data_IF_287024098177
#
_entry.id   IF_287024098177
#
_cell.length_a   1.000
_cell.length_b   1.000
_cell.length_c   1.000
_cell.angle_alpha   90.00
_cell.angle_beta   90.00
_cell.angle_gamma   90.00
#
_symmetry.space_group_name_H-M   'P 1'
#
loop_
_entity.id
_entity.type
_entity.pdbx_description
1 polymer ?
#
# COMPACT_ATOMS: atom_id res chain seq x y z
N UNK A 1 -0.53 -18.27 7.30
CA UNK A 1 -0.47 -18.42 8.56
C UNK A 1 0.80 -17.37 9.42
N UNK A 2 1.90 -17.83 9.47
CA UNK A 2 2.94 -16.93 10.26
C UNK A 2 2.73 -15.35 10.08
N UNK A 3 2.31 -15.04 9.42
CA UNK A 3 2.33 -13.76 9.01
C UNK A 3 1.10 -13.13 10.35
N UNK A 4 -0.16 -14.07 10.05
CA UNK A 4 -1.77 -13.69 11.02
C UNK A 4 -0.93 -14.28 12.60
N UNK A 5 -0.46 -14.91 12.55
CA UNK A 5 0.34 -15.42 13.99
C UNK A 5 1.45 -14.42 14.65
N UNK A 6 1.86 -13.91 14.04
CA UNK A 6 2.84 -12.64 14.41
C UNK A 6 1.94 -11.31 14.66
N UNK A 7 0.48 -11.12 13.99
CA UNK A 7 -0.19 -10.16 14.38
C UNK A 7 -0.46 -10.44 15.93
N UNK A 8 -1.60 -11.60 16.00
CA UNK A 8 -1.79 -12.11 17.26
C UNK A 8 -0.63 -12.27 18.57
N UNK A 9 0.68 -12.07 18.46
CA UNK A 9 1.29 -12.06 18.68
C UNK A 9 1.50 -10.39 19.57
N UNK A 10 1.25 -9.61 18.94
CA UNK A 10 1.19 -8.39 19.32
C UNK A 10 -0.22 -7.88 19.92
N UNK A 11 -1.01 -8.36 19.21
CA UNK A 11 -2.96 -8.42 19.97
C UNK A 11 -3.11 -9.18 21.53
N UNK A 12 -2.05 -10.19 21.69
CA UNK A 12 -1.92 -10.60 23.34
C UNK A 12 -1.34 -9.66 23.99
N UNK A 13 -0.79 -9.02 23.73
CA UNK A 13 -0.18 -7.64 24.63
C UNK A 13 -0.92 -6.34 24.61
N UNK A 14 -2.25 -6.97 24.64
CA UNK A 14 -3.02 -5.82 25.02
C UNK A 14 -2.83 -4.31 23.96
N UNK A 15 -2.23 -4.81 22.70
CA UNK A 15 -2.45 -3.35 21.53
C UNK A 15 -3.15 -4.10 20.61
N UNK A 16 -4.72 -3.25 20.71
CA UNK A 16 -5.34 -3.68 19.27
C UNK A 16 -5.02 -2.77 17.93
N UNK A 17 -4.28 -2.05 17.90
CA UNK A 17 -3.81 -1.22 16.87
C UNK A 17 -2.52 -1.86 15.75
N UNK A 18 -3.22 -2.62 15.51
CA UNK A 18 -2.25 -3.51 14.36
C UNK A 18 -3.34 -3.08 12.69
N UNK A 19 -2.46 -2.82 11.76
CA UNK A 19 -2.79 -3.69 10.42
C UNK A 19 -1.38 -4.31 10.01
N UNK A 20 -2.14 -4.87 8.94
CA UNK A 20 -1.22 -5.90 8.35
C UNK A 20 -1.23 -5.19 6.66
N UNK A 21 0.55 -5.20 6.87
CA UNK A 21 1.21 -4.56 5.63
C UNK A 21 1.69 -5.73 4.41
N UNK A 22 0.82 -5.67 3.04
CA UNK A 22 1.33 -6.83 2.11
C UNK A 22 2.70 -5.89 1.19
N UNK A 23 3.64 -6.63 1.60
CA UNK A 23 4.45 -6.01 1.02
C UNK A 23 5.90 -6.72 -0.13
N UNK A 24 4.93 -7.61 -0.20
CA UNK A 24 5.63 -8.89 -1.59
C UNK A 24 6.69 -9.47 -0.23
N UNK A 25 6.49 -10.87 -1.32
CA UNK A 25 7.82 -12.01 -1.05
C UNK A 25 8.32 -12.23 -2.07
N UNK A 26 9.81 -13.31 -1.46
CA UNK A 26 10.48 -13.69 -2.13
C UNK A 26 10.07 -15.35 -2.96
N UNK A 27 10.31 -15.02 -3.77
CA UNK A 27 10.32 -15.75 -5.26
C UNK A 27 11.48 -16.23 -5.76
N UNK A 28 11.66 -17.20 -6.94
CA UNK A 28 12.22 -17.23 -7.96
C UNK A 28 12.41 -16.02 -8.80
N UNK A 29 11.47 -15.45 -9.32
CA UNK A 29 11.51 -14.18 -10.16
C UNK A 29 12.21 -13.18 -9.70
N UNK A 30 12.97 -12.54 -10.69
CA UNK A 30 14.22 -11.63 -10.64
C UNK A 30 13.59 -10.35 -11.28
N UNK A 31 12.74 -10.32 -11.85
CA UNK A 31 12.32 -8.87 -12.70
C UNK A 31 11.72 -8.23 -11.77
N UNK A 32 11.35 -8.22 -10.82
CA UNK A 32 11.16 -7.74 -9.48
C UNK A 32 11.86 -7.56 -8.16
N UNK A 33 11.72 -6.46 -7.48
CA UNK A 33 12.17 -6.51 -5.93
C UNK A 33 12.22 -7.51 -4.76
N UNK A 34 10.51 -8.01 -5.13
CA UNK A 34 9.73 -9.15 -5.14
C UNK A 34 8.77 -9.62 -5.68
N UNK A 35 8.11 -10.24 -5.10
CA UNK A 35 6.46 -10.62 -5.98
C UNK A 35 5.64 -10.15 -5.11
N UNK A 36 4.29 -8.88 -5.56
CA UNK A 36 3.60 -8.72 -5.13
C UNK A 36 2.69 -9.83 -4.73
N UNK A 37 2.14 -10.18 -3.58
CA UNK A 37 1.13 -11.50 -3.08
C UNK A 37 -0.20 -10.33 -3.14
N UNK A 38 -1.03 -10.36 -4.22
CA UNK A 38 -2.39 -10.20 -4.06
C UNK A 38 -3.37 -10.77 -3.57
N UNK A 39 -2.96 -12.14 -3.71
CA UNK A 39 -3.91 -13.20 -3.24
C UNK A 39 -3.82 -13.19 -1.52
N UNK A 40 -2.99 -13.06 -0.69
CA UNK A 40 -2.58 -12.57 0.28
C UNK A 40 -3.32 -11.31 0.93
N UNK A 41 -4.05 -10.23 0.02
CA UNK A 41 -4.91 -8.99 0.78
C UNK A 41 -6.37 -9.97 0.67
N UNK A 42 -6.15 -10.46 -0.22
CA UNK A 42 -7.92 -10.95 -0.63
C UNK A 42 -8.19 -11.79 0.75
N UNK A 43 -7.19 -13.20 0.94
CA UNK A 43 -7.41 -14.02 1.77
C UNK A 43 -7.44 -13.98 3.28
N UNK A 44 -6.50 -12.70 3.25
CA UNK A 44 -6.59 -12.36 4.65
C UNK A 44 -7.86 -11.38 4.86
N UNK A 45 -8.91 -11.01 4.77
CA UNK A 45 -9.56 -10.28 4.80
C UNK A 45 -10.73 -11.24 4.47
N UNK A 46 -10.88 -12.51 4.99
CA UNK A 46 -11.67 -13.78 4.63
C UNK A 46 -11.41 -14.27 6.22
N UNK A 47 -9.49 -14.20 6.39
CA UNK A 47 -9.56 -14.70 7.59
C UNK A 47 -9.20 -13.68 9.11
N UNK A 48 -9.21 -12.51 9.07
CA UNK A 48 -8.81 -11.73 9.86
C UNK A 48 -9.62 -10.27 9.93
N UNK A 49 -10.04 -9.67 10.91
CA UNK A 49 -10.54 -8.85 11.45
C UNK A 49 -9.70 -7.20 10.60
N UNK A 50 -8.54 -7.84 10.90
CA UNK A 50 -7.46 -6.27 10.77
C UNK A 50 -7.75 -5.91 9.24
N UNK A 51 -7.28 -4.38 9.63
CA UNK A 51 -7.16 -3.90 7.92
C UNK A 51 -5.88 -4.16 7.49
N UNK A 52 -5.85 -4.25 6.23
CA UNK A 52 -4.87 -4.96 5.29
C UNK A 52 -4.60 -4.34 4.12
N UNK A 53 -3.58 -3.59 4.25
CA UNK A 53 -2.58 -2.57 3.16
C UNK A 53 -1.94 -2.84 2.43
N UNK A 54 -1.64 -2.20 1.28
CA UNK A 54 -0.47 -2.92 0.56
C UNK A 54 0.49 -1.78 0.16
N UNK A 55 1.66 -2.22 0.26
CA UNK A 55 3.03 -1.41 -0.29
C UNK A 55 3.19 -1.84 -1.67
N UNK A 56 3.26 -1.47 -2.69
CA UNK A 56 3.76 -1.51 -4.41
C UNK A 56 5.21 -0.86 -4.19
N UNK A 57 5.41 0.34 -3.82
CA UNK A 57 7.15 0.47 -4.03
C UNK A 57 7.56 -0.46 -3.51
N UNK A 58 8.01 -0.99 -2.47
CA UNK A 58 8.78 -1.77 -2.07
C UNK A 58 8.06 -3.51 -2.46
N UNK A 59 7.14 -3.76 -2.94
CA UNK A 59 6.35 -4.75 -3.48
C UNK A 59 6.90 -5.02 -4.73
N UNK A 60 7.28 -4.26 -5.92
CA UNK A 60 7.92 -4.62 -6.73
C UNK A 60 9.16 -3.95 -7.03
N UNK A 61 9.73 -2.99 -6.30
CA UNK A 61 10.96 -1.98 -6.14
C UNK A 61 11.35 -1.34 -7.73
N UNK A 62 10.29 -0.90 -8.18
CA UNK A 62 9.97 -0.17 -9.35
C UNK A 62 9.35 0.66 -9.47
N UNK A 63 9.63 2.13 -10.01
CA UNK A 63 8.69 3.29 -9.45
C UNK A 63 7.58 3.10 -10.95
N UNK A 64 7.81 2.50 -11.80
CA UNK A 64 6.82 2.42 -13.35
C UNK A 64 5.58 1.12 -13.34
N UNK A 65 5.84 0.33 -11.76
CA UNK A 65 5.39 -0.69 -11.64
C UNK A 65 4.08 -0.53 -10.31
N UNK A 66 4.38 0.99 -9.50
CA UNK A 66 3.76 1.06 -8.77
C UNK A 66 2.15 1.24 -8.50
N UNK A 67 2.07 2.55 -10.18
CA UNK A 67 0.89 2.44 -10.14
C UNK A 67 -0.06 1.73 -10.42
N UNK A 68 -0.30 0.44 -11.88
CA UNK A 68 -0.59 -0.35 -11.88
C UNK A 68 -0.73 -1.52 -10.70
N UNK A 69 0.38 -1.32 -9.76
CA UNK A 69 -0.35 -2.60 -8.66
C UNK A 69 -1.01 -2.03 -8.06
N UNK A 70 -0.70 -0.51 -7.39
CA UNK A 70 -1.65 0.13 -6.53
C UNK A 70 -3.36 0.23 -7.04
N UNK A 71 -3.82 0.18 -8.33
CA UNK A 71 -4.73 0.00 -8.71
C UNK A 71 -5.12 -1.33 -8.57
N UNK A 72 -4.25 -2.73 -9.02
CA UNK A 72 -4.52 -3.78 -8.72
C UNK A 72 -4.76 -4.26 -7.09
N UNK A 73 -4.11 -3.65 -6.07
CA UNK A 73 -4.46 -3.70 -5.07
C UNK A 73 -5.86 -2.78 -4.33
N UNK A 74 -6.18 -1.95 -4.64
CA UNK A 74 -7.74 -1.25 -4.54
C UNK A 74 -8.44 -2.28 -4.87
N UNK A 75 -8.44 -2.63 -5.91
CA UNK A 75 -9.44 -3.83 -6.99
C UNK A 75 -9.16 -5.13 -6.04
N UNK A 76 -8.48 -5.54 -5.26
CA UNK A 76 -8.50 -6.85 -4.81
C UNK A 76 -9.25 -6.62 -3.23
N UNK A 77 -9.33 -4.96 -2.80
CA UNK A 77 -10.36 -5.14 -2.01
C UNK A 77 -9.27 -4.67 -0.40
N UNK A 78 -7.85 -3.66 -0.87
CA UNK A 78 -7.17 -3.32 0.31
C UNK A 78 -7.87 -2.16 0.96
N UNK A 79 -7.30 -1.66 2.09
CA UNK A 79 -8.10 -1.17 2.99
C UNK A 79 -7.35 0.00 3.00
N UNK A 80 -6.03 0.01 2.85
CA UNK A 80 -5.08 1.29 2.63
C UNK A 80 -3.55 1.08 1.45
N UNK A 81 -2.94 2.24 1.36
CA UNK A 81 -1.79 2.15 0.44
C UNK A 81 -0.50 2.63 1.28
N UNK A 82 0.48 2.41 0.95
CA UNK A 82 1.68 2.98 1.77
C UNK A 82 2.80 3.30 0.26
N UNK A 83 3.10 4.35 0.02
CA UNK A 83 3.22 4.90 -1.74
C UNK A 83 4.28 5.48 -1.13
N UNK A 84 5.91 5.06 -1.87
CA UNK A 84 6.94 6.36 -1.67
C UNK A 84 7.25 7.40 -2.59
N UNK A 85 7.06 8.53 -1.94
CA UNK A 85 7.58 10.00 -2.97
C UNK A 85 8.66 10.62 -3.15
N UNK A 86 9.20 10.83 -3.72
CA UNK A 86 10.12 12.13 -3.72
C UNK A 86 10.67 12.85 -4.60
N UNK A 87 10.33 14.20 -4.82
CA UNK A 87 10.29 15.24 -5.50
C UNK A 87 11.47 15.26 -6.43
N UNK A 88 12.50 14.43 -6.41
CA UNK A 88 13.55 14.01 -6.84
C UNK A 88 14.28 12.81 -6.94
N UNK A 89 13.44 12.03 -7.61
CA UNK A 89 14.27 10.48 -7.27
C UNK A 89 15.83 10.00 -7.48
N UNK A 90 15.91 10.33 -8.54
CA UNK A 90 17.07 10.01 -9.11
C UNK A 90 18.39 10.92 -7.43
N UNK A 91 17.78 11.21 -6.74
CA UNK A 91 18.88 12.02 -6.18
C UNK A 91 19.05 11.87 -4.63
N UNK A 92 17.64 10.89 -4.27
CA UNK A 92 17.01 10.02 -3.45
C UNK A 92 18.45 9.59 -2.60
N UNK A 93 18.39 9.51 -0.70
CA UNK A 93 19.02 8.88 -0.29
C UNK A 93 19.09 7.62 -0.27
N UNK A 94 17.83 7.21 -0.71
CA UNK A 94 17.58 5.90 -0.19
C UNK A 94 16.59 5.78 -1.38
N UNK A 95 16.14 4.20 -1.92
CA UNK A 95 14.99 3.97 -2.32
C UNK A 95 14.08 4.70 -3.73
N UNK A 96 15.22 5.33 -4.30
CA UNK A 96 14.83 6.12 -5.82
C UNK A 96 14.68 5.30 -6.46
N UNK A 97 14.59 4.13 -6.71
CA UNK A 97 14.01 3.62 -8.07
C UNK A 97 12.88 3.32 -7.94
N UNK A 98 12.04 2.94 -7.03
CA UNK A 98 10.47 2.82 -6.89
C UNK A 98 10.15 3.90 -6.19
N UNK A 99 10.77 5.17 -5.79
CA UNK A 99 9.94 6.31 -5.43
C UNK A 99 9.14 7.62 -6.26
N UNK A 100 7.86 6.89 -6.49
CA UNK A 100 7.31 7.99 -7.50
C UNK A 100 7.70 9.58 -7.47
N UNK A 101 7.42 10.11 -8.72
CA UNK A 101 7.63 11.89 -8.86
C UNK A 101 6.47 11.94 -7.95
N UNK A 102 5.99 13.69 -7.77
CA UNK A 102 5.01 14.34 -6.59
C UNK A 102 3.68 14.06 -8.09
N UNK A 103 4.21 14.38 -9.46
CA UNK A 103 3.29 14.42 -10.47
C UNK A 103 2.77 12.76 -10.40
N UNK A 104 3.66 11.58 -10.80
CA UNK A 104 2.98 10.62 -11.19
C UNK A 104 2.46 10.07 -9.52
N UNK A 105 2.45 10.53 -8.40
CA UNK A 105 2.03 9.99 -7.69
C UNK A 105 0.35 10.95 -7.83
N UNK A 106 0.00 11.91 -7.84
CA UNK A 106 -1.08 12.65 -8.47
C UNK A 106 -1.98 11.48 -9.05
N UNK A 107 -1.28 11.57 -10.15
CA UNK A 107 -1.90 10.68 -11.25
C UNK A 107 -2.54 9.38 -10.93
N UNK A 108 -1.25 8.45 -10.27
CA UNK A 108 -1.80 7.55 -9.22
C UNK A 108 -2.98 7.76 -8.30
N UNK A 109 -2.92 8.47 -8.11
CA UNK A 109 -3.85 9.00 -6.62
C UNK A 109 -5.29 8.88 -7.22
N UNK A 110 -5.49 10.13 -8.41
CA UNK A 110 -6.71 10.17 -8.66
C UNK A 110 -7.63 8.94 -9.59
N UNK A 111 -6.29 8.38 -10.15
CA UNK A 111 -7.25 6.51 -11.10
C UNK A 111 -7.26 5.66 -9.52
N UNK A 112 -6.65 5.86 -8.58
CA UNK A 112 -6.94 4.96 -7.52
C UNK A 112 -8.63 5.12 -7.31
N UNK A 113 -8.40 6.75 -6.92
CA UNK A 113 -9.63 7.12 -5.84
C UNK A 113 -11.16 6.61 -7.10
N UNK A 114 -11.05 6.87 -7.89
CA UNK A 114 -11.93 6.39 -9.26
C UNK A 114 -12.44 5.11 -9.27
N UNK A 115 -11.14 4.24 -9.07
CA UNK A 115 -11.69 3.19 -9.48
C UNK A 115 -12.17 2.46 -7.59
N UNK A 116 -11.24 3.28 -6.67
CA UNK A 116 -12.11 2.89 -5.48
C UNK A 116 -13.96 3.30 -4.86
N UNK A 117 -14.20 4.29 -5.57
CA UNK A 117 -15.29 4.68 -5.64
C UNK A 117 -16.18 3.42 -6.84
N UNK A 118 -15.62 3.31 -7.40
CA UNK A 118 -16.19 2.32 -9.16
C UNK A 118 -16.76 0.87 -8.17
N UNK A 119 -15.36 0.11 -7.22
CA UNK A 119 -15.45 -0.55 -6.82
C UNK A 119 -16.06 -0.75 -5.16
N UNK A 120 -16.94 0.22 -4.73
CA UNK A 120 -17.98 0.59 -3.77
C UNK A 120 -16.87 0.68 -2.15
N UNK A 121 -16.03 0.99 -2.93
CA UNK A 121 -14.87 1.06 -1.53
C UNK A 121 -13.96 2.51 -1.57
N UNK A 122 -15.21 3.88 -1.36
CA UNK A 122 -14.55 5.08 -1.63
C UNK A 122 -13.26 5.37 -0.71
N UNK A 123 -12.29 6.28 -0.80
CA UNK A 123 -11.12 6.57 0.06
C UNK A 123 -11.76 7.33 1.04
N UNK A 124 -11.06 7.79 2.22
CA UNK A 124 -11.72 8.45 3.18
C UNK A 124 -11.54 9.81 2.81
N UNK A 125 -12.48 10.37 3.24
CA UNK A 125 -11.96 12.21 3.20
C UNK A 125 -11.15 12.76 3.85
N UNK A 126 -10.35 13.16 3.67
CA UNK A 126 -9.00 14.18 4.80
C UNK A 126 -10.10 14.48 6.16
N UNK A 127 -9.27 14.09 6.89
CA UNK A 127 -9.79 14.98 8.20
C UNK A 127 -9.76 16.53 8.23
N UNK A 128 -10.58 17.20 8.46
CA UNK A 128 -10.78 18.52 8.14
C UNK A 128 -8.81 19.50 8.95
N UNK A 129 -8.60 19.79 8.18
CA UNK A 129 -7.34 20.61 8.40
C UNK A 129 -7.40 21.53 9.59
N UNK A 130 -7.14 21.45 10.74
CA UNK A 130 -7.08 22.40 11.98
C UNK A 130 -6.92 23.93 11.79
N UNK A 131 -8.16 25.01 11.87
CA UNK A 131 -8.38 25.99 11.24
C UNK A 131 -6.79 26.65 11.88
N UNK A 132 -6.17 27.43 10.38
CA UNK A 132 -5.03 27.85 10.65
C UNK A 132 -3.76 26.94 10.25
N UNK A 133 -3.98 25.66 9.44
CA UNK A 133 -2.76 25.14 8.81
C UNK A 133 -2.76 25.23 7.33
N UNK A 134 -1.73 26.94 6.99
CA UNK A 134 -1.43 27.09 6.14
C UNK A 134 -0.71 26.00 4.99
N UNK A 135 -0.87 25.75 4.26
CA UNK A 135 -0.30 24.82 3.06
C UNK A 135 1.10 25.33 2.66
#
# INVERSE_FOLDING_TARGET
>A
EEWLLASEYILSQNNPNVMLCERGIRTFETATRNTLDLNAIALVKRLSHLPVISDPSHGTGKWYLVKPMTLASVAVGADGLIIEVHPNPDHALSDGAQSLTPSNFADMANEARSLASAVGRPFAEPPALPAGATA
#
